data_IF_380642003651
#
_entry.id   IF_380642003651
#
_cell.length_a   1.000
_cell.length_b   1.000
_cell.length_c   1.000
_cell.angle_alpha   90.00
_cell.angle_beta   90.00
_cell.angle_gamma   90.00
#
_symmetry.space_group_name_H-M   'P 1'
#
loop_
_entity.id
_entity.type
_entity.pdbx_description
1 polymer ?
#
# COMPACT_ATOMS: atom_id res chain seq x y z
N UNK A 1 12.61 -12.74 -4.03
CA UNK A 1 14.39 -11.36 -3.87
C UNK A 1 13.80 -10.71 -5.24
N UNK A 2 14.27 -9.45 -4.89
CA UNK A 2 13.80 -8.21 -5.69
C UNK A 2 15.50 -7.94 -6.19
N UNK A 3 15.75 -8.08 -7.28
CA UNK A 3 17.27 -7.52 -7.51
C UNK A 3 17.17 -6.42 -8.79
N UNK A 4 16.13 -6.53 -9.71
CA UNK A 4 16.40 -5.57 -10.66
C UNK A 4 14.86 -4.44 -10.74
N UNK A 5 14.62 -3.46 -11.36
CA UNK A 5 12.97 -2.61 -11.12
C UNK A 5 12.36 -2.90 -11.90
N UNK A 6 12.63 -4.28 -12.79
CA UNK A 6 11.50 -5.16 -13.07
C UNK A 6 10.60 -5.99 -12.25
N UNK A 7 11.55 -5.96 -11.32
CA UNK A 7 10.92 -7.34 -10.39
C UNK A 7 9.99 -6.34 -8.98
N UNK A 8 10.19 -4.63 -9.32
CA UNK A 8 8.79 -4.05 -8.39
C UNK A 8 7.75 -3.64 -9.40
N UNK A 9 8.32 -3.73 -11.20
CA UNK A 9 7.15 -3.29 -12.27
C UNK A 9 6.24 -4.41 -12.01
N UNK A 10 6.29 -5.45 -11.93
CA UNK A 10 5.73 -6.62 -11.43
C UNK A 10 5.32 -7.47 -10.40
N UNK A 11 5.59 -6.74 -9.23
CA UNK A 11 4.83 -6.70 -7.31
C UNK A 11 4.05 -5.66 -7.65
N UNK A 12 2.82 -6.73 -8.25
CA UNK A 12 1.88 -5.87 -7.83
C UNK A 12 0.43 -5.99 -6.63
N UNK A 13 -0.02 -4.87 -6.12
CA UNK A 13 -0.51 -5.61 -4.68
C UNK A 13 -1.38 -6.41 -4.60
N UNK A 14 -1.26 -6.91 -3.60
CA UNK A 14 -2.58 -8.20 -3.61
C UNK A 14 -4.23 -7.58 -2.73
N UNK A 15 -3.63 -6.68 -2.15
CA UNK A 15 -5.17 -5.80 -1.43
C UNK A 15 -4.71 -4.25 -1.18
N UNK A 16 -5.81 -3.17 -1.05
CA UNK A 16 -5.44 -2.18 -0.36
C UNK A 16 -6.35 -2.04 0.69
N UNK A 17 -5.50 -0.85 1.41
CA UNK A 17 -6.55 -0.11 2.72
C UNK A 17 -6.93 0.58 2.60
N UNK A 18 -8.44 1.09 2.40
CA UNK A 18 -8.86 2.02 2.55
C UNK A 18 -8.79 3.15 3.77
N UNK A 19 -8.41 3.87 3.65
CA UNK A 19 -7.87 5.03 4.56
C UNK A 19 -8.86 6.73 4.28
N UNK A 20 -9.38 6.38 3.30
CA UNK A 20 -10.19 7.69 2.67
C UNK A 20 -11.29 8.69 3.43
N UNK A 21 -12.18 7.24 3.92
CA UNK A 21 -12.95 7.80 5.24
C UNK A 21 -12.39 8.08 6.45
N UNK A 22 -12.64 9.43 7.10
CA UNK A 22 -12.38 9.86 8.51
C UNK A 22 -13.50 9.46 9.14
N UNK A 23 -13.54 8.66 10.03
CA UNK A 23 -14.39 8.12 11.22
C UNK A 23 -14.35 9.40 12.35
N UNK A 24 -15.52 9.19 13.36
CA UNK A 24 -15.33 9.93 14.20
C UNK A 24 -15.42 8.88 15.54
N UNK A 25 -15.18 9.27 16.83
CA UNK A 25 -14.79 8.15 17.87
C UNK A 25 -16.03 7.32 18.21
N UNK A 26 -16.74 7.87 17.97
CA UNK A 26 -18.60 6.75 18.26
C UNK A 26 -18.29 6.16 17.13
N UNK A 27 -17.94 6.28 15.83
CA UNK A 27 -18.23 5.10 14.96
C UNK A 27 -17.21 4.45 14.50
N UNK A 28 -16.02 4.34 15.29
CA UNK A 28 -14.74 3.20 15.10
C UNK A 28 -15.39 1.59 14.95
N UNK A 29 -14.54 0.91 14.37
CA UNK A 29 -14.94 -0.65 13.77
C UNK A 29 -13.67 -1.46 14.56
N UNK A 30 -13.66 -1.91 15.69
CA UNK A 30 -12.82 -2.48 16.41
C UNK A 30 -11.76 -3.31 15.39
N UNK A 31 -10.98 -3.58 15.56
CA UNK A 31 -9.91 -4.80 14.57
C UNK A 31 -9.81 -3.73 13.21
N UNK A 32 -10.44 -3.17 12.92
CA UNK A 32 -10.20 -2.59 11.38
C UNK A 32 -9.10 -1.44 11.43
N UNK A 33 -8.93 -0.95 10.67
CA UNK A 33 -8.09 0.54 10.65
C UNK A 33 -8.71 1.58 10.19
N UNK A 34 -8.85 2.09 10.96
CA UNK A 34 -9.65 3.76 10.55
C UNK A 34 -8.60 5.15 10.48
N UNK A 35 -9.15 5.98 10.14
CA UNK A 35 -8.75 7.00 9.94
C UNK A 35 -9.27 8.50 10.80
N UNK A 36 -9.13 8.66 11.89
CA UNK A 36 -9.61 9.45 12.88
C UNK A 36 -9.21 11.11 12.91
N UNK A 37 -9.65 12.08 13.11
CA UNK A 37 -9.54 13.33 13.27
C UNK A 37 -9.32 13.74 14.43
N UNK A 38 -8.71 14.15 15.18
CA UNK A 38 -8.74 14.38 16.76
C UNK A 38 -7.96 15.60 16.82
N UNK A 39 -8.30 16.13 18.44
CA UNK A 39 -7.44 17.00 19.15
C UNK A 39 -6.62 15.84 19.86
N UNK A 40 -5.03 16.52 20.36
CA UNK A 40 -4.30 16.06 20.90
C UNK A 40 -4.20 16.76 22.39
N UNK A 41 -4.46 16.06 23.65
CA UNK A 41 -4.93 17.04 25.17
C UNK A 41 -3.60 16.73 26.32
N UNK A 42 -3.26 15.33 25.44
CA UNK A 42 -1.91 15.22 26.73
C UNK A 42 -1.52 14.04 26.59
N UNK A 43 0.43 14.18 26.37
CA UNK A 43 0.82 12.91 26.27
C UNK A 43 1.62 12.72 27.59
N UNK A 44 1.42 11.23 28.28
CA UNK A 44 1.76 10.64 29.30
C UNK A 44 3.60 9.92 29.12
N UNK A 45 4.40 10.46 29.73
CA UNK A 45 5.99 9.60 29.64
C UNK A 45 5.75 8.87 30.80
N UNK A 46 5.65 7.38 30.95
CA UNK A 46 6.10 6.65 32.15
C UNK A 46 7.65 6.94 32.50
N UNK A 47 8.06 7.08 33.79
CA UNK A 47 8.92 6.67 34.13
C UNK A 47 9.78 5.41 34.44
N UNK A 48 8.54 4.29 34.58
CA UNK A 48 8.93 3.31 34.80
C UNK A 48 9.62 2.76 33.30
N UNK A 49 10.77 1.91 33.24
CA UNK A 49 11.30 0.82 31.80
C UNK A 49 10.40 -0.01 31.76
N UNK A 50 10.02 -0.01 30.49
CA UNK A 50 9.27 -1.24 29.57
C UNK A 50 7.56 -0.87 29.80
N UNK A 51 7.33 0.80 29.99
CA UNK A 51 5.80 1.03 29.95
C UNK A 51 5.97 1.90 28.65
N UNK A 52 4.47 1.58 28.25
CA UNK A 52 3.91 2.48 26.40
C UNK A 52 4.17 3.66 27.11
N UNK A 53 4.89 4.92 26.14
CA UNK A 53 4.25 6.18 25.95
C UNK A 53 2.63 6.37 25.46
N UNK A 54 1.99 6.86 25.82
CA UNK A 54 0.29 7.07 26.05
C UNK A 54 0.17 9.11 25.86
N UNK A 55 -0.47 9.15 24.29
CA UNK A 55 -0.85 9.98 24.52
C UNK A 55 -2.62 10.06 24.21
N UNK A 56 -3.18 11.25 24.58
CA UNK A 56 -4.52 11.43 25.14
C UNK A 56 -4.83 11.79 23.93
N UNK A 57 -6.42 11.59 22.72
CA UNK A 57 -6.81 12.57 21.97
C UNK A 57 -8.31 12.85 22.37
N UNK A 58 -8.85 13.48 21.75
CA UNK A 58 -10.60 13.58 21.81
C UNK A 58 -10.47 14.37 20.39
N UNK A 59 -12.60 14.20 20.10
CA UNK A 59 -13.07 14.77 19.34
C UNK A 59 -14.37 14.96 20.03
N UNK A 60 -15.06 15.46 19.45
CA UNK A 60 -16.27 15.94 20.15
C UNK A 60 -17.41 14.45 20.45
N UNK A 61 -16.97 13.59 20.04
CA UNK A 61 -18.06 12.46 20.62
C UNK A 61 -17.28 10.95 21.71
N UNK A 62 -16.00 11.50 21.88
CA UNK A 62 -15.10 10.74 22.57
C UNK A 62 -13.48 11.00 23.12
N UNK A 63 -13.51 9.84 23.71
CA UNK A 63 -11.53 9.85 23.76
C UNK A 63 -10.74 8.59 23.27
N UNK A 64 -10.04 8.61 23.03
CA UNK A 64 -8.68 7.94 22.41
C UNK A 64 -7.30 7.77 23.01
N UNK A 65 -6.93 6.40 23.47
CA UNK A 65 -5.54 6.31 23.69
C UNK A 65 -4.73 5.87 22.53
N UNK A 66 -3.77 6.82 22.02
CA UNK A 66 -3.11 6.15 21.18
C UNK A 66 -1.56 5.90 22.41
N UNK A 67 -1.18 4.89 21.72
CA UNK A 67 -0.17 3.57 22.79
C UNK A 67 1.32 3.43 21.89
N UNK A 68 2.64 3.57 22.15
CA UNK A 68 3.39 3.64 21.82
C UNK A 68 4.61 3.21 22.78
N UNK A 69 5.17 1.98 21.86
CA UNK A 69 6.39 0.96 22.48
C UNK A 69 7.50 2.15 22.34
N UNK A 70 8.51 1.59 22.75
CA UNK A 70 9.62 2.22 22.11
C UNK A 70 10.02 3.37 21.49
N UNK A 71 9.19 4.41 21.78
CA UNK A 71 9.33 5.68 20.90
C UNK A 71 10.32 6.71 21.97
N UNK A 72 10.49 7.72 21.44
CA UNK A 72 11.65 9.03 22.10
C UNK A 72 10.54 9.60 22.50
N UNK A 73 10.43 10.50 23.52
CA UNK A 73 9.57 11.76 23.80
C UNK A 73 9.89 13.04 23.21
N UNK A 74 11.13 12.83 22.32
CA UNK A 74 11.22 14.38 21.68
C UNK A 74 10.51 13.83 20.00
N UNK A 75 10.44 12.57 19.78
CA UNK A 75 9.69 12.40 18.63
C UNK A 75 8.33 12.54 18.99
N UNK A 76 8.25 11.77 19.92
CA UNK A 76 6.47 11.94 20.35
C UNK A 76 5.95 13.68 20.60
N UNK A 77 6.49 14.46 21.05
CA UNK A 77 5.87 15.91 21.15
C UNK A 77 6.09 16.72 19.51
N UNK A 78 7.27 16.06 18.93
CA UNK A 78 7.30 16.60 17.52
C UNK A 78 5.74 16.42 16.73
N UNK A 79 5.31 14.76 17.05
CA UNK A 79 4.42 13.90 16.12
C UNK A 79 3.05 14.78 16.43
N UNK A 80 3.35 14.62 18.11
CA UNK A 80 1.46 15.07 18.97
C UNK A 80 2.00 16.21 19.29
N UNK A 81 1.61 17.68 18.73
CA UNK A 81 1.57 19.00 19.10
C UNK A 81 0.15 18.97 19.98
N UNK A 82 0.46 19.31 21.31
CA UNK A 82 -0.62 19.49 22.47
C UNK A 82 -1.51 20.72 22.11
N UNK A 83 -2.93 20.32 22.23
CA UNK A 83 -3.83 21.25 21.74
C UNK A 83 -3.85 21.94 20.19
N UNK A 84 -3.20 20.70 19.31
CA UNK A 84 -3.90 21.00 17.95
C UNK A 84 -4.54 20.09 17.32
N UNK A 85 -5.16 19.66 16.38
CA UNK A 85 -5.80 18.92 15.49
C UNK A 85 -5.19 18.21 14.55
N UNK A 86 -4.92 16.86 14.41
CA UNK A 86 -4.01 15.95 13.54
C UNK A 86 -4.98 14.97 13.22
N UNK A 87 -4.65 14.58 12.13
CA UNK A 87 -5.19 12.82 11.30
C UNK A 87 -4.05 11.81 11.95
N UNK A 88 -4.93 10.68 11.98
CA UNK A 88 -4.44 9.57 13.12
C UNK A 88 -4.97 8.83 11.94
N UNK A 89 -4.02 7.34 11.55
CA UNK A 89 -4.44 6.22 11.20
C UNK A 89 -3.71 5.00 11.25
N UNK A 90 -4.34 3.87 12.08
CA UNK A 90 -3.96 2.78 12.31
C UNK A 90 -5.36 1.99 12.38
N UNK A 91 -4.76 0.55 13.40
CA UNK A 91 -6.19 -0.51 13.63
C UNK A 91 -6.30 -0.26 14.97
N UNK A 92 -7.60 0.29 14.91
CA UNK A 92 -8.30 0.40 16.20
C UNK A 92 -8.30 -0.71 17.30
N UNK A 93 -8.21 -1.09 18.70
CA UNK A 93 -8.07 -2.23 19.34
C UNK A 93 -9.06 -1.58 21.06
N UNK A 94 -9.33 -2.03 21.09
CA UNK A 94 -10.64 -2.08 22.62
C UNK A 94 -9.27 -2.46 23.75
N UNK A 95 -8.94 -1.94 24.73
CA UNK A 95 -8.56 -2.25 26.00
C UNK A 95 -9.05 -1.65 27.31
N UNK A 96 -9.41 -2.27 28.40
CA UNK A 96 -9.57 -1.81 29.49
C UNK A 96 -10.38 -0.60 29.21
N UNK A 97 -11.51 -1.00 28.71
CA UNK A 97 -12.85 -0.19 28.57
C UNK A 97 -12.51 1.24 27.46
N UNK A 98 -11.47 1.10 27.23
CA UNK A 98 -10.82 2.15 25.78
C UNK A 98 -10.63 1.74 24.68
N UNK A 99 -10.80 3.12 23.69
CA UNK A 99 -10.40 3.07 22.40
C UNK A 99 -9.19 2.82 22.47
N UNK A 100 -7.88 2.03 21.78
CA UNK A 100 -6.42 2.81 22.04
C UNK A 100 -6.04 2.20 19.61
N UNK A 101 -5.20 2.83 19.32
CA UNK A 101 -4.92 2.56 18.37
C UNK A 101 -3.42 2.46 18.56
N UNK A 102 -2.65 1.00 18.77
CA UNK A 102 -1.22 0.82 18.94
C UNK A 102 -0.28 1.28 17.90
N UNK A 103 0.65 1.77 18.31
CA UNK A 103 1.93 2.25 16.83
C UNK A 103 0.85 2.74 15.69
N UNK A 104 0.53 3.73 15.31
CA UNK A 104 -0.37 4.10 14.48
C UNK A 104 0.56 4.08 13.19
N UNK A 105 0.05 3.79 12.09
CA UNK A 105 0.96 3.60 11.32
C UNK A 105 1.00 5.13 10.17
N UNK A 106 0.22 6.08 10.57
CA UNK A 106 0.20 7.40 9.57
C UNK A 106 -0.38 8.27 11.13
N UNK A 107 0.43 9.17 11.25
CA UNK A 107 0.10 10.64 11.99
C UNK A 107 0.81 11.87 11.49
N UNK A 108 -0.85 12.60 11.36
CA UNK A 108 0.10 13.62 10.27
C UNK A 108 -0.95 15.01 10.63
N UNK A 109 -0.70 16.31 10.61
CA UNK A 109 -1.24 17.34 10.56
C UNK A 109 -2.25 17.65 9.43
N UNK A 110 -3.94 18.31 9.86
CA UNK A 110 -4.76 18.59 8.95
C UNK A 110 -4.56 18.88 7.69
N UNK A 111 -3.68 19.62 7.39
CA UNK A 111 -2.62 20.10 5.94
C UNK A 111 -2.62 19.25 5.02
N UNK A 112 -1.80 18.01 5.55
CA UNK A 112 -1.14 16.74 5.09
C UNK A 112 -1.99 15.75 4.82
N UNK A 113 -3.53 15.51 5.26
CA UNK A 113 -4.52 14.82 5.28
C UNK A 113 -4.44 14.26 4.30
N UNK A 114 -4.74 14.27 2.79
CA UNK A 114 -4.79 13.75 1.65
C UNK A 114 -3.40 13.00 1.40
N UNK A 115 -2.21 12.70 2.33
CA UNK A 115 -1.62 12.03 1.93
C UNK A 115 -1.86 10.61 3.07
N UNK A 116 -3.17 10.70 3.87
CA UNK A 116 -3.00 9.75 4.88
C UNK A 116 -4.45 9.40 4.77
N UNK A 117 -5.46 10.12 3.62
CA UNK A 117 -7.44 9.50 4.05
C UNK A 117 -6.85 9.14 1.97
N UNK A 118 -6.31 8.13 1.92
CA UNK A 118 -6.66 7.63 0.65
C UNK A 118 -6.36 6.02 0.93
N UNK A 119 -6.73 5.18 -0.81
CA UNK A 119 -6.36 4.16 -0.79
C UNK A 119 -5.09 3.54 -0.64
N UNK A 120 -4.17 2.64 0.12
CA UNK A 120 -3.31 2.61 0.38
C UNK A 120 -2.87 1.17 0.03
N UNK A 121 -2.36 0.86 -1.00
CA UNK A 121 -1.84 -0.87 -2.32
C UNK A 121 -0.89 -1.41 -1.13
N UNK A 122 -1.54 -2.48 -0.54
CA UNK A 122 -0.36 -3.42 0.33
C UNK A 122 0.27 -4.25 -0.54
N UNK A 123 1.57 -4.45 -0.87
CA UNK A 123 2.36 -5.53 -1.18
C UNK A 123 3.05 -6.46 -0.05
N UNK A 124 3.31 -7.79 -1.50
CA UNK A 124 4.04 -9.21 -0.65
C UNK A 124 5.04 -8.60 -0.55
N UNK A 125 5.88 -8.97 0.92
CA UNK A 125 7.04 -8.20 1.15
C UNK A 125 7.81 -9.63 1.85
N UNK A 126 9.15 -9.29 1.54
CA UNK A 126 10.04 -10.46 2.52
C UNK A 126 10.19 -9.63 3.73
N UNK A 127 10.63 -10.35 5.30
CA UNK A 127 10.44 -9.96 6.53
C UNK A 127 11.99 -8.97 6.83
N UNK A 128 11.70 -7.83 6.81
CA UNK A 128 12.78 -6.49 6.71
C UNK A 128 12.50 -5.68 5.93
N UNK A 129 11.84 -5.71 4.80
CA UNK A 129 11.72 -4.43 3.70
C UNK A 129 10.03 -3.55 4.50
N UNK A 130 10.34 -2.28 5.05
CA UNK A 130 9.50 -1.62 4.99
C UNK A 130 8.80 -1.11 4.09
N UNK A 131 7.56 -1.58 4.13
CA UNK A 131 6.19 -1.07 3.93
C UNK A 131 6.06 -0.01 3.00
N UNK A 132 6.11 1.15 3.94
CA UNK A 132 6.19 2.77 3.82
C UNK A 132 7.63 3.04 2.79
N UNK A 133 8.70 2.31 2.91
CA UNK A 133 9.75 2.68 2.05
C UNK A 133 9.43 1.93 0.75
N UNK A 134 8.86 0.29 0.91
CA UNK A 134 8.50 -0.07 -0.70
C UNK A 134 7.72 0.87 -1.11
N UNK A 135 6.59 1.12 -0.83
CA UNK A 135 6.07 1.92 -1.45
C UNK A 135 5.91 3.34 -2.14
N UNK A 136 6.55 4.00 -1.55
CA UNK A 136 7.34 5.36 -1.66
C UNK A 136 8.18 4.88 -3.44
N UNK A 137 9.20 3.98 -3.03
CA UNK A 137 10.15 3.59 -4.58
C UNK A 137 9.80 3.14 -5.00
N UNK A 138 7.90 1.94 -5.01
CA UNK A 138 7.41 1.83 -6.31
C UNK A 138 6.51 2.65 -7.11
N UNK A 139 6.12 3.93 -6.11
CA UNK A 139 5.66 5.35 -7.19
C UNK A 139 6.20 6.18 -7.84
N UNK A 140 7.55 6.04 -7.39
CA UNK A 140 8.79 6.81 -7.89
C UNK A 140 8.98 6.20 -9.22
N UNK A 141 9.17 4.43 -9.13
CA UNK A 141 9.74 4.03 -10.21
C UNK A 141 8.26 3.81 -11.10
N UNK A 142 7.30 4.13 -10.48
CA UNK A 142 5.76 3.51 -11.75
C UNK A 142 5.82 5.05 -12.16
N UNK A 143 6.11 6.18 -11.67
CA UNK A 143 6.08 7.75 -12.68
C UNK A 143 7.09 7.72 -13.35
N UNK A 144 8.32 7.37 -13.65
CA UNK A 144 9.89 7.72 -14.43
C UNK A 144 9.78 6.19 -15.37
N UNK A 145 8.66 5.24 -15.52
CA UNK A 145 8.67 4.24 -16.38
C UNK A 145 8.59 5.09 -17.67
N UNK A 146 9.64 4.69 -18.36
CA UNK A 146 9.76 5.04 -19.95
C UNK A 146 8.38 4.72 -20.64
N UNK A 147 7.99 5.39 -22.06
CA UNK A 147 6.88 5.17 -22.46
C UNK A 147 7.39 4.00 -23.02
N UNK A 148 6.88 2.89 -23.62
CA UNK A 148 7.04 1.85 -24.16
C UNK A 148 6.17 1.50 -25.09
N UNK A 149 6.50 1.82 -26.50
CA UNK A 149 5.60 1.22 -27.86
C UNK A 149 4.59 -0.12 -27.46
N UNK A 150 3.50 -0.08 -27.51
CA UNK A 150 2.89 -1.92 -27.58
C UNK A 150 3.06 -2.61 -28.34
N UNK A 151 3.63 -4.10 -27.80
CA UNK A 151 3.93 -4.81 -29.24
C UNK A 151 2.18 -5.11 -29.75
N UNK A 152 1.38 -4.75 -29.42
CA UNK A 152 0.26 -5.09 -29.99
C UNK A 152 -0.43 -3.84 -30.60
N UNK A 153 -1.43 -3.95 -31.96
CA UNK A 153 -2.04 -3.41 -32.50
C UNK A 153 -2.82 -2.49 -31.54
N UNK A 154 -3.30 -1.26 -31.95
CA UNK A 154 -4.84 -0.21 -31.74
C UNK A 154 -5.58 -1.20 -31.82
N UNK A 155 -5.70 -1.74 -32.94
CA UNK A 155 -7.05 -2.62 -33.53
C UNK A 155 -7.08 -3.62 -32.73
N UNK A 156 -6.22 -5.00 -32.48
CA UNK A 156 -6.76 -5.73 -31.77
C UNK A 156 -6.73 -5.29 -29.90
N UNK A 157 -6.14 -4.48 -29.70
CA UNK A 157 -6.22 -3.10 -28.09
C UNK A 157 -7.96 -3.63 -28.49
N UNK A 158 -8.67 -2.72 -28.72
CA UNK A 158 -9.90 -1.96 -28.68
C UNK A 158 -10.74 -3.78 -29.37
N UNK A 159 -10.46 -4.11 -29.91
CA UNK A 159 -11.27 -5.23 -30.24
C UNK A 159 -11.72 -6.46 -29.10
N UNK A 160 -10.50 -6.51 -28.18
CA UNK A 160 -10.21 -7.79 -27.03
C UNK A 160 -10.70 -6.89 -25.71
N UNK A 161 -11.04 -5.32 -26.12
CA UNK A 161 -11.19 -4.63 -24.94
C UNK A 161 -9.71 -4.39 -23.79
N UNK A 162 -8.78 -4.39 -23.71
CA UNK A 162 -7.20 -4.38 -23.46
C UNK A 162 -6.91 -3.20 -23.15
N UNK A 163 -6.57 -2.75 -22.05
CA UNK A 163 -5.89 -1.54 -21.75
C UNK A 163 -4.48 -1.10 -22.91
N UNK A 164 -3.71 -0.50 -22.79
CA UNK A 164 -2.36 -0.41 -23.24
C UNK A 164 -1.56 -0.30 -22.02
N UNK A 165 -0.01 -0.96 -22.32
CA UNK A 165 0.92 -1.39 -21.26
C UNK A 165 1.16 -0.99 -20.64
N UNK A 166 1.43 0.45 -21.03
CA UNK A 166 1.53 1.68 -19.81
C UNK A 166 1.08 1.90 -18.84
N UNK A 167 -0.79 2.33 -19.35
CA UNK A 167 -2.01 2.67 -18.78
C UNK A 167 -2.41 1.47 -17.86
N UNK A 168 -1.89 -0.03 -17.63
CA UNK A 168 -2.05 -1.33 -17.52
C UNK A 168 -1.30 -1.46 -16.06
N UNK A 169 0.22 -1.33 -16.25
CA UNK A 169 0.99 -1.18 -14.96
C UNK A 169 0.80 0.05 -14.26
N UNK A 170 0.61 1.40 -14.73
CA UNK A 170 0.42 2.26 -13.92
C UNK A 170 -0.98 2.19 -12.96
N UNK A 171 -2.51 1.59 -13.60
CA UNK A 171 -3.32 1.65 -13.16
C UNK A 171 -3.18 0.53 -11.91
N UNK A 172 -2.70 -0.68 -12.05
CA UNK A 172 -2.75 -1.71 -11.46
C UNK A 172 -1.72 -1.43 -10.33
N UNK A 173 -0.82 -0.41 -9.61
CA UNK A 173 -0.57 -0.12 -9.23
C UNK A 173 -1.43 1.05 -8.21
N UNK A 174 -2.21 1.46 -8.60
CA UNK A 174 -2.44 3.29 -8.31
C UNK A 174 -3.80 2.73 -7.35
N UNK A 175 -4.63 2.10 -8.50
CA UNK A 175 -6.11 1.84 -8.67
C UNK A 175 -6.65 0.49 -7.86
N UNK A 176 -7.79 0.32 -7.61
CA UNK A 176 -8.41 -1.04 -6.65
C UNK A 176 -8.26 -2.21 -7.93
N UNK A 177 -8.37 -1.38 -9.64
CA UNK A 177 -8.14 -2.48 -10.19
C UNK A 177 -7.08 -3.55 -9.90
N UNK A 178 -6.12 -3.72 -9.23
CA UNK A 178 -5.59 -4.29 -8.64
C UNK A 178 -6.24 -6.06 -8.56
N UNK A 179 -7.44 -5.99 -7.98
CA UNK A 179 -7.94 -6.71 -6.97
C UNK A 179 -9.10 -6.99 -8.01
N UNK A 180 -9.58 -6.49 -9.31
CA UNK A 180 -10.54 -6.70 -10.02
C UNK A 180 -10.15 -7.50 -11.21
N UNK A 181 -10.12 -8.64 -11.55
CA UNK A 181 -9.36 -9.93 -12.60
C UNK A 181 -10.17 -9.57 -13.72
N UNK A 182 -11.10 -8.67 -13.58
CA UNK A 182 -11.93 -8.67 -15.09
C UNK A 182 -11.71 -7.22 -15.72
N UNK A 183 -10.89 -6.30 -14.97
CA UNK A 183 -9.86 -5.27 -15.34
C UNK A 183 -9.80 -5.36 -16.69
N UNK A 184 -9.63 -4.41 -17.51
CA UNK A 184 -8.93 -4.12 -18.73
C UNK A 184 -7.48 -3.99 -18.63
N UNK A 185 -7.05 -4.19 -17.71
CA UNK A 185 -5.38 -3.42 -16.83
C UNK A 185 -5.01 -4.67 -16.67
N UNK A 186 -5.58 -5.69 -15.65
CA UNK A 186 -5.30 -7.24 -15.57
C UNK A 186 -5.36 -8.13 -16.20
N UNK A 187 -6.45 -7.75 -17.48
CA UNK A 187 -6.92 -8.92 -18.49
C UNK A 187 -5.27 -8.83 -19.51
N UNK A 188 -4.74 -7.51 -19.24
CA UNK A 188 -3.78 -7.29 -20.52
C UNK A 188 -2.70 -8.11 -19.79
N UNK A 189 -1.87 -7.70 -19.19
CA UNK A 189 -0.93 -8.32 -18.70
C UNK A 189 -1.12 -9.38 -17.96
N UNK A 190 -2.33 -10.05 -17.90
CA UNK A 190 -2.39 -11.72 -17.81
C UNK A 190 -2.84 -12.11 -19.30
N UNK A 191 -2.73 -11.38 -20.33
CA UNK A 191 -2.46 -11.62 -21.82
C UNK A 191 -1.26 -11.98 -22.00
N UNK A 192 -0.39 -11.01 -22.05
CA UNK A 192 1.03 -10.81 -22.23
C UNK A 192 1.80 -11.82 -21.70
N UNK A 193 1.58 -12.34 -20.28
CA UNK A 193 2.35 -13.34 -19.64
C UNK A 193 2.05 -14.29 -20.31
N UNK A 194 1.06 -15.04 -20.89
CA UNK A 194 0.36 -15.90 -21.22
C UNK A 194 1.34 -15.99 -22.49
N UNK A 195 1.07 -15.09 -23.78
CA UNK A 195 1.67 -14.64 -24.99
C UNK A 195 3.07 -15.36 -24.53
N UNK A 196 4.10 -14.55 -23.66
CA UNK A 196 5.06 -14.87 -23.30
C UNK A 196 5.94 -16.38 -23.12
N UNK A 197 5.02 -17.22 -22.00
CA UNK A 197 5.09 -18.28 -22.02
C UNK A 197 4.65 -19.59 -23.01
N UNK A 198 4.21 -19.43 -23.80
CA UNK A 198 3.38 -20.01 -24.97
C UNK A 198 4.80 -19.52 -26.06
N UNK A 199 5.25 -18.50 -26.34
CA UNK A 199 6.46 -18.10 -27.17
C UNK A 199 7.88 -18.75 -26.54
N UNK A 200 8.05 -18.72 -25.12
CA UNK A 200 8.80 -19.43 -24.72
C UNK A 200 9.14 -20.95 -24.80
N UNK A 201 8.03 -21.90 -24.31
CA UNK A 201 7.45 -22.96 -24.73
C UNK A 201 8.03 -23.36 -26.25
N UNK A 202 6.95 -22.48 -26.97
CA UNK A 202 7.27 -22.76 -29.04
C UNK A 202 9.41 -22.26 -29.18
N UNK A 203 9.50 -21.97 -28.63
CA UNK A 203 11.09 -21.70 -28.39
C UNK A 203 12.02 -22.83 -28.51
N UNK A 204 11.79 -23.23 -26.98
CA UNK A 204 12.21 -24.19 -26.37
C UNK A 204 11.97 -25.79 -27.09
N UNK A 205 11.07 -25.94 -27.76
CA UNK A 205 10.66 -27.10 -28.28
C UNK A 205 11.28 -26.98 -29.89
N UNK A 206 11.30 -25.76 -30.41
CA UNK A 206 11.87 -26.01 -31.85
C UNK A 206 13.37 -25.90 -31.42
N UNK A 207 14.10 -25.72 -30.35
CA UNK A 207 15.39 -25.68 -29.78
C UNK A 207 15.84 -27.55 -29.36
N UNK A 208 15.16 -28.28 -29.31
CA UNK A 208 15.06 -29.46 -29.19
C UNK A 208 15.33 -30.54 -30.03
N UNK A 209 14.06 -29.77 -31.08
CA UNK A 209 14.31 -30.43 -32.30
C UNK A 209 15.25 -30.67 -33.31
N UNK A 210 15.85 -30.13 -32.81
CA UNK A 210 17.21 -29.02 -33.67
C UNK A 210 18.45 -29.64 -33.03
N UNK A 211 17.96 -30.19 -31.50
CA UNK A 211 19.43 -31.13 -30.77
C UNK A 211 19.18 -32.57 -31.19
N UNK A 212 17.81 -32.53 -31.23
CA UNK A 212 17.55 -34.48 -32.18
C UNK A 212 17.87 -34.68 -32.97
N UNK A 213 17.68 -33.53 -34.24
CA UNK A 213 18.02 -33.57 -35.70
C UNK A 213 19.82 -34.00 -35.62
N UNK A 214 20.76 -33.12 -34.77
CA UNK A 214 22.08 -33.03 -34.86
C UNK A 214 22.55 -34.79 -34.10
N UNK A 215 21.77 -35.59 -33.62
CA UNK A 215 22.52 -36.34 -33.49
C UNK A 215 22.44 -37.53 -34.23
N UNK A 216 21.46 -37.51 -35.15
CA UNK A 216 21.35 -38.78 -36.08
C UNK A 216 21.84 -38.59 -37.37
#
# INVERSE_FOLDING_TARGET
>A
KIEKIKDIIFNFPYSDTDRSKISKLDNLEIGNVNTIKVFVKKIYFPRIRNLPNKVICEDDTGKIEIIYFNSREGYLRKIFPINKQIVISGKVTFYKKKYQITNPEYVTTIENKDYVAKNIPKYSLTKGINEKKYRSISEEIIKKIPLINDWLDNDFINKHNLANWNEAIKKLHISKDSQNNQSNSFRRIAFDEICANLLSLSKNRKRIKKIKKAKL
#
